data_IF_346116812085
#
_entry.id   IF_346116812085
#
_cell.length_a   1.000
_cell.length_b   1.000
_cell.length_c   1.000
_cell.angle_alpha   90.00
_cell.angle_beta   90.00
_cell.angle_gamma   90.00
#
_symmetry.space_group_name_H-M   'P 1'
#
loop_
_entity.id
_entity.type
_entity.pdbx_description
1 polymer ?
#
# COMPACT_ATOMS: atom_id res chain seq x y z
N UNK A 1 9.17 -10.46 -23.21
CA UNK A 1 8.88 -9.26 -22.60
C UNK A 1 9.24 -9.39 -20.92
N UNK A 2 10.68 -8.55 -20.73
CA UNK A 2 10.83 -8.83 -18.85
C UNK A 2 9.47 -9.14 -17.85
N UNK A 3 9.83 -9.70 -16.91
CA UNK A 3 9.20 -9.61 -15.73
C UNK A 3 8.09 -8.57 -15.40
N UNK A 4 9.39 -7.32 -15.43
CA UNK A 4 8.78 -6.13 -14.81
C UNK A 4 7.91 -5.67 -15.56
N UNK A 5 6.94 -6.04 -17.12
CA UNK A 5 6.31 -5.56 -18.22
C UNK A 5 7.13 -5.23 -19.37
N UNK A 6 6.55 -4.35 -20.16
CA UNK A 6 6.69 -3.76 -21.27
C UNK A 6 7.95 -2.39 -21.09
N UNK A 7 9.29 -2.26 -21.25
CA UNK A 7 10.06 -0.75 -21.19
C UNK A 7 9.36 0.24 -21.70
N UNK A 8 8.20 0.24 -22.93
CA UNK A 8 7.84 1.57 -23.61
C UNK A 8 6.62 1.66 -22.42
N UNK A 9 6.09 0.79 -21.86
CA UNK A 9 4.44 0.97 -21.46
C UNK A 9 4.72 1.20 -19.76
N UNK A 10 6.14 1.24 -19.18
CA UNK A 10 6.54 1.25 -17.96
C UNK A 10 6.74 2.79 -18.03
N UNK A 11 7.71 3.06 -19.53
CA UNK A 11 8.27 4.59 -19.41
C UNK A 11 7.43 5.76 -19.62
N UNK A 12 6.19 5.30 -20.12
CA UNK A 12 5.15 6.66 -20.40
C UNK A 12 4.13 6.40 -18.99
N UNK A 13 4.64 5.40 -18.29
CA UNK A 13 3.65 5.67 -16.82
C UNK A 13 4.99 6.25 -16.16
N UNK A 14 5.71 6.27 -16.09
CA UNK A 14 6.89 7.17 -15.06
C UNK A 14 7.01 8.32 -15.95
N UNK A 15 6.48 8.87 -16.72
CA UNK A 15 6.21 10.13 -17.57
C UNK A 15 5.20 10.62 -17.23
N UNK A 16 4.05 10.09 -17.14
CA UNK A 16 3.17 10.60 -16.60
C UNK A 16 2.74 11.05 -15.50
N UNK A 17 3.39 10.27 -14.45
CA UNK A 17 3.81 10.54 -13.08
C UNK A 17 4.34 11.73 -12.52
N UNK A 18 5.79 11.56 -13.57
CA UNK A 18 6.93 12.57 -13.38
C UNK A 18 5.91 14.26 -13.74
N UNK A 19 5.00 14.46 -14.86
CA UNK A 19 4.24 15.33 -14.98
C UNK A 19 3.55 16.14 -14.34
N UNK A 20 2.84 15.30 -13.17
CA UNK A 20 1.64 15.11 -12.72
C UNK A 20 2.20 15.26 -11.38
N UNK A 21 3.27 14.71 -10.72
CA UNK A 21 3.61 14.79 -9.13
C UNK A 21 4.89 15.48 -8.73
N UNK A 22 5.94 15.87 -10.16
CA UNK A 22 6.93 16.56 -9.60
C UNK A 22 8.05 15.43 -9.56
N UNK A 23 7.76 13.94 -10.11
CA UNK A 23 8.31 13.16 -9.79
C UNK A 23 9.90 13.11 -10.86
N UNK A 24 10.73 12.03 -10.73
CA UNK A 24 11.72 11.77 -11.23
C UNK A 24 11.76 9.93 -11.72
N UNK A 25 10.86 9.31 -12.15
CA UNK A 25 11.03 7.94 -12.11
C UNK A 25 11.21 7.88 -13.95
N UNK A 26 11.70 6.59 -14.24
CA UNK A 26 12.15 6.02 -15.14
C UNK A 26 11.28 4.97 -15.32
N UNK A 27 11.31 3.94 -16.76
CA UNK A 27 11.02 2.53 -16.52
C UNK A 27 11.46 1.47 -15.24
N UNK A 28 13.04 1.73 -15.01
CA UNK A 28 13.58 0.81 -13.84
C UNK A 28 12.82 0.53 -12.37
N UNK A 29 12.42 2.33 -12.26
CA UNK A 29 11.22 2.21 -11.46
C UNK A 29 9.82 1.69 -11.21
N UNK A 30 9.29 1.28 -12.43
CA UNK A 30 7.85 1.00 -12.51
C UNK A 30 7.79 -0.65 -12.72
N UNK A 31 6.60 -1.02 -12.32
CA UNK A 31 6.38 -2.95 -11.97
C UNK A 31 5.25 -3.01 -12.36
N UNK A 32 4.81 -3.62 -13.60
CA UNK A 32 3.41 -4.05 -13.86
C UNK A 32 3.11 -5.22 -12.98
N UNK A 33 1.99 -5.23 -11.91
CA UNK A 33 1.33 -6.21 -11.73
C UNK A 33 -0.25 -6.57 -12.58
N UNK A 34 -0.46 -7.59 -11.78
CA UNK A 34 -2.34 -8.02 -11.78
C UNK A 34 -2.88 -7.47 -10.94
N UNK A 35 -3.30 -6.44 -11.65
CA UNK A 35 -4.21 -5.55 -10.29
C UNK A 35 -3.90 -4.81 -9.12
N UNK A 36 -4.46 -4.46 -8.42
CA UNK A 36 -4.14 -3.90 -7.27
C UNK A 36 -3.88 -5.17 -6.28
N UNK A 37 -4.45 -5.89 -6.29
CA UNK A 37 -4.41 -7.06 -5.08
C UNK A 37 -2.90 -7.72 -5.21
N UNK A 38 -2.42 -8.09 -6.63
CA UNK A 38 -1.47 -8.65 -7.19
C UNK A 38 0.33 -7.53 -7.00
N UNK A 39 -0.61 -6.23 -6.77
CA UNK A 39 0.67 -5.11 -6.97
C UNK A 39 1.11 -5.62 -4.70
N UNK A 40 -0.14 -5.41 -4.20
CA UNK A 40 -0.12 -5.44 -2.79
C UNK A 40 0.61 -6.55 -2.62
N UNK A 41 0.50 -7.76 -2.71
CA UNK A 41 0.72 -9.22 -2.48
C UNK A 41 2.12 -9.22 -2.70
N UNK A 42 2.74 -8.81 -4.29
CA UNK A 42 4.38 -8.58 -4.09
C UNK A 42 4.78 -7.91 -3.07
N UNK A 43 4.83 -6.50 -3.16
CA UNK A 43 4.99 -5.83 -1.85
C UNK A 43 5.37 -6.33 -0.76
N UNK A 44 4.29 -6.72 -0.30
CA UNK A 44 4.22 -7.57 1.36
C UNK A 44 4.60 -8.60 1.40
N UNK A 45 5.02 -9.75 0.09
CA UNK A 45 5.67 -10.53 0.11
C UNK A 45 7.44 -10.10 0.49
N UNK A 46 7.51 -9.24 -0.50
CA UNK A 46 9.26 -9.11 -0.41
C UNK A 46 9.37 -8.17 0.47
N UNK A 47 8.61 -7.08 1.59
CA UNK A 47 8.97 -6.57 3.10
C UNK A 47 9.00 -7.07 3.76
N UNK A 48 7.59 -8.03 4.05
CA UNK A 48 7.06 -8.63 5.56
C UNK A 48 8.19 -9.88 6.39
N UNK A 49 8.70 -9.68 6.92
CA UNK A 49 9.35 -10.73 7.99
C UNK A 49 8.13 -11.10 9.30
N UNK A 50 8.30 -12.85 9.64
CA UNK A 50 7.37 -12.64 10.72
C UNK A 50 7.21 -12.12 11.97
N UNK A 51 6.38 -11.51 12.42
CA UNK A 51 5.66 -10.57 13.54
C UNK A 51 6.11 -9.12 13.38
N UNK A 52 6.19 -8.70 11.99
CA UNK A 52 5.81 -7.18 11.45
C UNK A 52 4.74 -6.96 10.97
N UNK A 53 4.02 -5.10 11.56
CA UNK A 53 3.32 -5.31 11.58
C UNK A 53 2.55 -4.15 10.33
N UNK A 54 1.55 -3.83 9.91
CA UNK A 54 0.92 -2.95 9.16
C UNK A 54 0.25 -2.28 9.40
N UNK A 55 0.29 -0.98 9.18
CA UNK A 55 -1.06 -0.14 9.55
C UNK A 55 -1.73 -0.01 8.31
N UNK A 56 -3.00 0.35 8.42
CA UNK A 56 -4.32 0.71 7.70
C UNK A 56 -4.85 1.28 8.23
N UNK A 57 -6.09 2.21 7.61
CA UNK A 57 -6.84 2.81 8.50
C UNK A 57 -8.49 2.27 8.02
N UNK A 58 -9.45 2.18 9.37
CA UNK A 58 -10.62 1.43 9.22
C UNK A 58 -11.43 2.47 9.01
N UNK A 59 -12.58 2.28 8.26
CA UNK A 59 -12.60 1.21 7.22
C UNK A 59 -12.29 0.59 6.00
N UNK A 60 -11.37 -0.49 5.79
CA UNK A 60 -10.25 -1.08 4.89
C UNK A 60 -11.05 -1.80 4.00
N UNK A 61 -10.30 -2.12 2.73
CA UNK A 61 -10.64 -3.39 2.46
C UNK A 61 -10.15 -4.95 2.71
N UNK A 62 -11.49 -5.35 3.40
CA UNK A 62 -11.39 -6.30 4.05
C UNK A 62 -10.15 -7.40 3.71
N UNK A 63 -9.70 -7.63 2.19
CA UNK A 63 -8.73 -8.06 1.96
C UNK A 63 -6.91 -8.24 2.51
N UNK A 64 -6.78 -6.65 3.17
CA UNK A 64 -5.68 -6.66 3.22
C UNK A 64 -5.69 -7.24 4.65
N UNK A 65 -6.47 -7.69 5.76
CA UNK A 65 -5.54 -8.36 6.31
C UNK A 65 -5.32 -10.03 5.53
N UNK A 66 -5.44 -10.69 4.87
CA UNK A 66 -5.38 -12.24 4.52
C UNK A 66 -4.34 -11.44 3.42
N UNK A 67 -3.89 -10.43 2.78
CA UNK A 67 -2.64 -10.30 2.58
C UNK A 67 -1.91 -10.23 2.78
N UNK A 68 -1.71 -9.03 4.14
CA UNK A 68 -0.93 -9.32 5.22
C UNK A 68 -0.37 -10.26 5.73
N UNK A 69 -1.30 -11.04 6.52
CA UNK A 69 -1.26 -12.39 7.19
C UNK A 69 -0.57 -13.63 6.56
N UNK A 70 -0.49 -13.29 5.21
CA UNK A 70 -0.72 -14.82 4.25
C UNK A 70 1.33 -15.05 4.55
N UNK A 71 2.08 -14.00 4.68
CA UNK A 71 3.52 -13.29 4.94
C UNK A 71 4.18 -13.30 6.29
N UNK A 72 3.32 -13.84 7.17
CA UNK A 72 3.40 -13.88 8.55
C UNK A 72 2.96 -12.46 9.48
N UNK A 73 3.12 -11.61 8.55
CA UNK A 73 2.74 -10.03 9.19
C UNK A 73 1.15 -9.84 10.02
N UNK A 74 0.90 -8.81 11.01
CA UNK A 74 0.09 -8.48 11.34
C UNK A 74 -0.60 -7.28 10.99
N UNK A 75 -2.07 -6.80 10.49
CA UNK A 75 -2.76 -5.58 9.95
C UNK A 75 -2.79 -5.06 11.38
N UNK A 76 -2.87 -3.66 11.90
CA UNK A 76 -2.94 -2.62 12.55
C UNK A 76 -4.41 -1.93 12.10
N UNK A 77 -5.19 -2.00 12.43
CA UNK A 77 -6.20 -0.97 11.87
C UNK A 77 -6.41 0.33 13.04
N UNK A 78 -6.02 1.28 12.29
CA UNK A 78 -6.22 2.54 12.94
C UNK A 78 -7.85 2.76 13.13
N UNK A 79 -8.49 2.89 14.19
CA UNK A 79 -9.83 3.19 14.13
C UNK A 79 -10.42 4.51 13.52
N UNK A 80 -11.42 4.27 12.89
CA UNK A 80 -12.26 5.15 12.45
C UNK A 80 -12.80 6.41 13.02
N UNK A 81 -12.82 7.74 12.62
CA UNK A 81 -13.92 8.91 13.61
C UNK A 81 -15.00 8.38 12.43
N UNK A 82 -16.24 7.96 13.51
CA UNK A 82 -17.38 7.22 12.99
C UNK A 82 -18.20 8.44 12.29
N UNK A 83 -17.87 9.74 13.00
CA UNK A 83 -18.53 11.34 12.71
C UNK A 83 -18.24 11.62 11.21
N UNK A 84 -16.84 11.56 10.95
CA UNK A 84 -16.30 11.95 9.81
C UNK A 84 -15.72 11.04 8.31
N UNK A 85 -15.42 9.81 9.28
CA UNK A 85 -14.45 9.41 8.48
C UNK A 85 -12.97 9.74 8.44
N UNK A 86 -13.03 10.75 8.90
CA UNK A 86 -11.16 11.28 8.72
C UNK A 86 -10.29 10.12 8.96
N UNK A 87 -9.09 10.14 9.23
CA UNK A 87 -8.10 9.43 9.98
C UNK A 87 -7.88 9.82 11.24
N UNK A 88 -7.96 8.78 12.09
CA UNK A 88 -7.30 9.68 13.18
C UNK A 88 -5.67 9.74 13.63
N UNK A 89 -5.37 10.80 12.92
CA UNK A 89 -3.39 10.75 13.45
C UNK A 89 -3.01 10.46 14.26
N UNK A 90 -4.02 10.79 15.72
CA UNK A 90 -3.31 10.59 16.71
C UNK A 90 -2.58 9.13 17.63
N UNK A 91 -3.95 8.98 16.87
CA UNK A 91 -4.49 7.26 17.16
C UNK A 91 -3.31 6.54 16.28
N UNK A 92 -2.95 6.86 14.98
CA UNK A 92 -2.25 6.42 14.45
C UNK A 92 -0.57 6.47 14.87
N UNK A 93 -0.14 7.55 15.41
CA UNK A 93 1.24 7.87 16.19
C UNK A 93 0.96 6.92 17.21
N UNK A 94 0.30 6.41 17.98
CA UNK A 94 0.46 5.65 19.23
C UNK A 94 0.47 3.88 18.25
N UNK A 95 0.17 3.62 17.81
CA UNK A 95 -0.03 2.51 17.49
C UNK A 95 1.49 2.09 16.54
N UNK A 96 2.36 3.17 16.15
CA UNK A 96 4.06 2.85 15.63
C UNK A 96 4.40 2.38 16.47
N UNK A 97 5.36 1.10 16.30
CA UNK A 97 6.36 0.65 17.64
C UNK A 97 7.66 -0.25 16.49
N UNK A 98 8.02 -0.72 17.26
CA UNK A 98 9.11 -0.96 16.34
C UNK A 98 8.85 -2.14 15.37
N UNK A 99 7.79 -2.94 15.42
CA UNK A 99 7.77 -3.66 14.44
C UNK A 99 6.77 -3.09 13.45
N UNK A 100 6.45 -1.86 13.01
CA UNK A 100 6.09 -1.49 12.63
C UNK A 100 6.64 -1.31 11.00
N UNK A 101 6.51 -2.15 9.98
CA UNK A 101 6.70 -2.19 8.82
C UNK A 101 6.46 -1.06 7.33
N UNK A 102 5.30 -0.69 7.36
CA UNK A 102 4.55 -0.85 6.68
C UNK A 102 3.29 0.23 6.88
N UNK A 103 2.62 0.94 5.97
CA UNK A 103 1.15 1.69 6.38
C UNK A 103 0.57 1.51 4.69
N UNK A 104 -0.66 0.82 4.83
CA UNK A 104 -1.79 0.69 3.25
C UNK A 104 -1.90 2.24 3.44
N UNK A 105 -2.34 3.08 2.63
CA UNK A 105 -3.23 3.85 2.59
C UNK A 105 -4.02 3.98 1.31
N UNK A 106 -5.05 4.00 1.44
CA UNK A 106 -5.92 4.15 -0.08
C UNK A 106 -6.51 4.89 0.06
N UNK A 107 -6.17 6.18 -1.01
CA UNK A 107 -7.58 7.24 -1.66
C UNK A 107 -7.86 7.50 -2.47
N UNK A 108 -8.90 7.89 -3.13
CA UNK A 108 -10.47 7.83 -2.52
C UNK A 108 -10.13 6.42 -1.99
N UNK A 109 -10.74 6.57 -0.88
CA UNK A 109 -10.63 5.01 0.15
C UNK A 109 -12.00 3.81 -0.11
N UNK A 110 -11.82 2.77 -0.32
CA UNK A 110 -12.29 1.94 -0.35
C UNK A 110 -13.04 0.71 1.03
N UNK A 111 -13.88 1.03 2.09
CA UNK A 111 -15.40 1.28 0.96
C UNK A 111 -15.88 2.69 0.71
N UNK A 112 -15.13 3.45 2.13
CA UNK A 112 -16.13 5.09 1.77
C UNK A 112 -15.87 5.92 0.92
N UNK A 113 -15.03 5.97 -0.17
CA UNK A 113 -15.12 7.01 -0.80
C UNK A 113 -13.86 7.85 -0.97
#
# INVERSE_FOLDING_TARGET
>A
MSNSGFEDVREAIAQSLNKRFDTHFNYTNIVMTVGAAGGLNTILKTIINPGDEVLTFAPFFGEYRNYVSNFGGKLVAVSPDTATFQPKFDEFEKLINKNTKAVIVNNPNNPTG
#
